data_IF_429760654948
#
_entry.id   IF_429760654948
#
_cell.length_a   1.000
_cell.length_b   1.000
_cell.length_c   1.000
_cell.angle_alpha   90.00
_cell.angle_beta   90.00
_cell.angle_gamma   90.00
#
_symmetry.space_group_name_H-M   'P 1'
#
loop_
_entity.id
_entity.type
_entity.pdbx_description
1 polymer ?
#
# COMPACT_ATOMS: atom_id res chain seq x y z
N UNK A 1 -41.57 -12.35 -23.41
CA UNK A 1 -40.50 -13.16 -22.86
C UNK A 1 -39.44 -12.52 -23.44
N UNK A 2 -38.43 -12.11 -22.45
CA UNK A 2 -36.88 -11.22 -22.59
C UNK A 2 -36.53 -12.14 -23.79
N UNK A 3 -35.56 -11.69 -25.14
CA UNK A 3 -35.21 -12.54 -25.57
C UNK A 3 -34.10 -12.89 -25.00
N UNK A 4 -33.59 -14.44 -24.89
CA UNK A 4 -32.25 -15.24 -24.82
C UNK A 4 -30.77 -14.72 -24.68
N UNK A 5 -30.96 -13.57 -25.87
CA UNK A 5 -29.67 -13.14 -25.82
C UNK A 5 -29.58 -11.81 -25.15
N UNK A 6 -30.63 -11.64 -24.76
CA UNK A 6 -30.65 -10.31 -23.69
C UNK A 6 -29.90 -10.84 -22.06
N UNK A 7 -30.50 -11.96 -22.05
CA UNK A 7 -30.38 -12.93 -20.63
C UNK A 7 -28.90 -12.89 -20.51
N UNK A 8 -28.06 -13.89 -21.75
CA UNK A 8 -27.11 -13.84 -21.85
C UNK A 8 -25.72 -12.93 -21.78
N UNK A 9 -26.33 -11.75 -23.14
CA UNK A 9 -25.77 -10.38 -22.73
C UNK A 9 -25.43 -9.62 -21.30
N UNK A 10 -26.09 -10.05 -20.48
CA UNK A 10 -26.29 -9.56 -19.33
C UNK A 10 -25.14 -10.42 -18.23
N UNK A 11 -25.50 -11.98 -18.40
CA UNK A 11 -24.85 -12.82 -17.73
C UNK A 11 -23.30 -12.48 -18.00
N UNK A 12 -23.01 -11.36 -19.19
CA UNK A 12 -21.75 -11.76 -19.64
C UNK A 12 -20.83 -10.56 -19.23
N UNK A 13 -22.02 -9.61 -18.86
CA UNK A 13 -21.35 -7.76 -18.35
C UNK A 13 -20.93 -8.61 -16.74
N UNK A 14 -21.80 -9.26 -16.34
CA UNK A 14 -22.05 -9.59 -15.12
C UNK A 14 -20.56 -10.30 -14.83
N UNK A 15 -20.26 -11.32 -15.03
CA UNK A 15 -18.92 -11.79 -15.05
C UNK A 15 -17.42 -11.21 -15.38
N UNK A 16 -18.01 -10.54 -16.12
CA UNK A 16 -17.02 -9.62 -16.44
C UNK A 16 -16.29 -8.52 -15.41
N UNK A 17 -17.74 -7.58 -15.35
CA UNK A 17 -17.65 -7.06 -13.25
C UNK A 17 -17.00 -8.02 -12.73
N UNK A 18 -17.61 -9.01 -11.69
CA UNK A 18 -17.05 -9.73 -11.21
C UNK A 18 -15.45 -10.38 -11.29
N UNK A 19 -14.88 -10.56 -12.46
CA UNK A 19 -13.41 -10.81 -12.79
C UNK A 19 -12.91 -9.39 -12.19
N UNK A 20 -13.19 -8.12 -13.11
CA UNK A 20 -12.81 -6.88 -12.86
C UNK A 20 -12.48 -6.82 -11.42
N UNK A 21 -13.63 -6.87 -10.50
CA UNK A 21 -13.71 -6.75 -9.05
C UNK A 21 -12.79 -7.63 -8.83
N UNK A 22 -12.75 -8.89 -8.81
CA UNK A 22 -11.95 -10.14 -8.12
C UNK A 22 -9.93 -9.54 -8.65
N UNK A 23 -9.79 -8.91 -9.92
CA UNK A 23 -8.58 -8.52 -10.11
C UNK A 23 -8.41 -7.59 -9.28
N UNK A 24 -9.26 -6.50 -9.42
CA UNK A 24 -8.84 -5.06 -8.45
C UNK A 24 -8.77 -5.41 -6.57
N UNK A 25 -9.60 -6.75 -6.20
CA UNK A 25 -9.06 -6.43 -4.85
C UNK A 25 -8.35 -7.28 -4.33
N UNK A 26 -7.46 -8.20 -5.55
CA UNK A 26 -6.33 -8.97 -5.36
C UNK A 26 -5.05 -7.79 -4.85
N UNK A 27 -5.52 -6.45 -5.94
CA UNK A 27 -4.56 -5.80 -5.98
C UNK A 27 -4.00 -4.32 -4.61
N UNK A 28 -5.28 -5.01 -3.97
CA UNK A 28 -5.42 -4.25 -2.53
C UNK A 28 -5.02 -4.47 -1.32
N UNK A 29 -4.55 -4.23 -0.64
CA UNK A 29 -3.78 -4.96 0.57
C UNK A 29 -4.95 -5.16 1.60
N UNK A 30 -4.59 -6.64 1.97
CA UNK A 30 -5.63 -7.08 3.04
C UNK A 30 -5.41 -6.44 4.67
N UNK A 31 -6.26 -6.74 5.70
CA UNK A 31 -5.75 -6.38 7.23
C UNK A 31 -4.45 -7.02 7.26
N UNK A 32 -4.31 -8.10 6.76
CA UNK A 32 -3.06 -9.02 7.77
C UNK A 32 -2.08 -8.25 6.91
N UNK A 33 -1.53 -8.05 5.67
CA UNK A 33 -0.70 -7.60 5.14
C UNK A 33 -0.72 -6.25 5.66
N UNK A 34 -1.61 -5.10 5.99
CA UNK A 34 -1.46 -3.73 6.59
C UNK A 34 -0.95 -4.22 7.95
N UNK A 35 -1.43 -5.13 9.00
CA UNK A 35 -1.04 -5.10 10.22
C UNK A 35 0.48 -5.87 10.06
N UNK A 36 0.93 -6.92 9.19
CA UNK A 36 2.31 -6.63 9.06
C UNK A 36 2.99 -5.45 8.50
N UNK A 37 2.35 -5.00 7.61
CA UNK A 37 3.61 -3.53 7.03
C UNK A 37 3.70 -2.86 8.21
N UNK A 38 2.25 -2.44 9.27
CA UNK A 38 2.65 -1.71 10.11
C UNK A 38 3.90 -2.02 11.33
N UNK A 39 3.48 -3.76 11.46
CA UNK A 39 4.78 -4.02 12.62
C UNK A 39 5.78 -3.59 11.86
N UNK A 40 6.00 -4.18 10.98
CA UNK A 40 7.72 -4.08 9.96
C UNK A 40 7.57 -2.49 10.56
N UNK A 41 7.27 -1.66 9.72
CA UNK A 41 7.85 -0.08 9.97
C UNK A 41 7.97 0.00 11.12
N UNK A 42 7.38 0.09 12.15
CA UNK A 42 7.64 0.01 13.29
C UNK A 42 8.56 -0.33 14.28
N UNK A 43 9.18 -1.77 13.87
CA UNK A 43 10.38 -2.35 14.35
C UNK A 43 11.92 -1.97 13.41
N UNK A 44 11.43 -1.09 12.38
CA UNK A 44 13.06 -0.43 11.63
C UNK A 44 12.78 0.88 11.68
N UNK A 45 11.77 1.77 12.89
CA UNK A 45 12.12 2.83 12.85
C UNK A 45 13.24 3.78 12.97
N UNK A 46 14.03 4.82 13.18
CA UNK A 46 14.78 5.26 13.23
C UNK A 46 15.25 6.77 14.23
N UNK A 47 15.93 6.31 15.14
CA UNK A 47 15.87 7.51 16.44
C UNK A 47 16.73 8.41 15.81
N UNK A 48 16.87 9.54 16.24
CA UNK A 48 15.88 9.89 17.28
C UNK A 48 14.33 10.37 16.58
N UNK A 49 13.35 10.04 17.40
CA UNK A 49 11.87 10.65 16.84
C UNK A 49 11.71 12.65 16.76
N UNK A 50 10.41 12.43 15.90
CA UNK A 50 10.96 14.11 16.18
C UNK A 50 9.26 14.45 16.53
N UNK A 51 9.82 14.95 17.95
CA UNK A 51 8.73 14.68 18.73
C UNK A 51 7.83 13.75 19.02
N UNK A 52 6.25 13.32 18.63
CA UNK A 52 5.94 12.06 19.25
C UNK A 52 5.65 10.81 17.61
N UNK A 53 6.91 11.75 16.36
CA UNK A 53 6.57 10.56 14.84
C UNK A 53 7.37 9.97 14.76
N UNK A 54 7.44 8.71 14.86
CA UNK A 54 7.89 7.76 14.27
C UNK A 54 8.51 7.89 12.91
N UNK A 55 10.11 8.09 12.79
CA UNK A 55 10.77 8.60 11.90
C UNK A 55 11.38 7.12 11.02
N UNK A 56 11.18 6.63 9.39
CA UNK A 56 12.10 6.06 8.94
C UNK A 56 13.47 6.51 7.64
N UNK A 57 14.55 6.13 8.12
CA UNK A 57 15.17 6.66 6.92
C UNK A 57 14.78 5.73 5.74
N UNK A 58 16.16 5.95 4.35
CA UNK A 58 15.56 5.40 3.44
C UNK A 58 16.03 3.87 3.18
N UNK A 59 17.37 4.00 4.06
CA UNK A 59 18.03 2.22 3.79
C UNK A 59 16.78 1.55 4.69
N UNK A 60 16.46 1.59 5.98
CA UNK A 60 15.01 1.22 6.62
C UNK A 60 13.74 0.87 6.04
N UNK A 61 13.78 2.07 5.00
CA UNK A 61 12.73 2.14 4.12
C UNK A 61 12.88 0.53 3.24
N UNK A 62 13.86 0.57 2.61
CA UNK A 62 14.08 -0.50 1.59
C UNK A 62 14.58 -2.17 2.14
N UNK A 63 14.79 -1.84 3.36
CA UNK A 63 14.98 -2.82 4.53
C UNK A 63 13.19 -3.57 4.84
N UNK A 64 12.54 -3.11 4.94
CA UNK A 64 10.89 -3.22 4.95
C UNK A 64 10.78 -3.68 3.23
N UNK A 65 10.64 -3.06 2.46
CA UNK A 65 10.05 -3.20 1.29
C UNK A 65 10.96 -4.81 1.18
N UNK A 66 11.76 -5.42 1.45
CA UNK A 66 11.99 -6.14 1.04
C UNK A 66 11.27 -7.58 2.01
N UNK A 67 10.82 -7.18 2.72
CA UNK A 67 10.25 -7.78 3.61
C UNK A 67 8.67 -7.48 3.71
N UNK A 68 8.41 -6.66 3.20
CA UNK A 68 7.04 -6.45 2.61
C UNK A 68 6.41 -7.76 1.63
N UNK A 69 5.15 -8.08 1.76
CA UNK A 69 4.91 -8.80 0.78
C UNK A 69 4.65 -8.30 -0.54
N UNK A 70 5.14 -8.63 -1.57
CA UNK A 70 4.88 -8.75 -2.84
C UNK A 70 3.80 -7.27 -3.61
N UNK A 71 2.41 -7.16 -2.93
CA UNK A 71 1.71 -6.16 -2.80
C UNK A 71 2.39 -4.80 -2.36
N UNK A 72 2.97 -4.87 -1.29
CA UNK A 72 3.60 -3.60 -0.56
C UNK A 72 4.89 -3.17 -2.08
N UNK A 73 5.65 -3.68 -2.51
CA UNK A 73 6.89 -3.40 -3.23
C UNK A 73 6.77 -1.90 -3.83
N UNK A 74 5.24 -2.42 -4.70
CA UNK A 74 4.98 -1.11 -5.86
C UNK A 74 5.04 0.54 -4.89
N UNK A 75 4.95 0.57 -3.09
CA UNK A 75 4.80 1.82 -2.04
C UNK A 75 6.59 1.93 -2.32
N UNK A 76 7.34 1.33 -2.12
CA UNK A 76 8.39 1.47 -1.92
C UNK A 76 9.37 1.57 -2.88
N UNK A 77 9.48 3.03 -3.64
CA UNK A 77 9.87 3.20 -4.43
C UNK A 77 10.53 4.76 -3.78
N UNK A 78 11.99 5.32 -4.56
CA UNK A 78 12.68 5.86 -4.45
C UNK A 78 11.63 7.35 -4.32
N UNK A 79 10.52 7.77 -5.63
CA UNK A 79 10.00 8.26 -5.95
C UNK A 79 8.90 8.87 -4.61
N UNK A 80 8.20 7.56 -3.75
CA UNK A 80 7.41 7.67 -3.39
C UNK A 80 7.88 8.28 -1.57
N UNK A 81 9.18 7.59 -1.70
CA UNK A 81 9.78 8.22 -0.25
C UNK A 81 10.50 9.93 -0.43
N UNK A 82 10.77 10.13 -1.84
CA UNK A 82 11.05 11.64 -2.04
C UNK A 82 9.90 12.77 -1.65
N UNK A 83 8.81 11.94 -2.41
CA UNK A 83 7.65 12.89 -2.07
C UNK A 83 7.00 12.95 -0.52
N UNK A 84 7.47 11.85 0.24
CA UNK A 84 7.25 12.14 1.56
C UNK A 84 8.04 12.99 2.38
N UNK A 85 9.03 12.89 1.93
CA UNK A 85 10.47 13.15 2.43
C UNK A 85 9.82 15.03 2.28
N UNK A 86 9.64 15.59 3.71
CA UNK A 86 9.63 16.87 4.13
C UNK A 86 10.57 17.37 4.68
N UNK A 87 10.55 18.09 5.68
CA UNK A 87 11.86 19.00 5.94
C UNK A 87 12.56 18.44 6.86
N UNK A 88 12.81 17.09 7.21
CA UNK A 88 13.32 16.29 7.85
C UNK A 88 14.69 16.43 8.16
N UNK A 89 15.25 17.26 9.01
CA UNK A 89 17.08 17.66 8.72
C UNK A 89 17.81 16.01 8.49
N UNK A 90 17.87 15.06 9.04
CA UNK A 90 18.26 13.82 8.58
C UNK A 90 17.60 13.41 7.40
N UNK A 91 16.87 13.73 7.04
CA UNK A 91 16.36 13.04 5.15
C UNK A 91 14.95 11.62 6.02
N UNK A 92 14.65 11.75 6.69
CA UNK A 92 14.00 10.92 7.06
C UNK A 92 11.99 10.98 7.24
N UNK A 93 11.60 9.64 6.73
CA UNK A 93 9.94 9.91 6.70
C UNK A 93 9.40 9.61 7.85
N UNK A 94 7.84 10.04 7.84
CA UNK A 94 7.40 9.55 8.71
C UNK A 94 6.63 8.32 8.82
N UNK A 95 6.87 7.56 9.50
CA UNK A 95 6.24 6.30 9.26
C UNK A 95 4.08 6.44 9.43
N UNK A 96 3.83 7.05 9.97
CA UNK A 96 2.28 7.54 10.19
C UNK A 96 2.14 7.98 8.34
N UNK A 97 2.71 9.01 8.00
CA UNK A 97 2.35 9.75 6.61
C UNK A 97 2.77 8.14 5.64
N UNK A 98 3.72 7.93 5.43
CA UNK A 98 3.68 6.40 4.43
C UNK A 98 2.82 5.80 4.99
N UNK A 99 2.29 5.07 6.32
CA UNK A 99 1.50 4.20 6.24
C UNK A 99 0.07 4.36 5.87
N UNK A 100 -0.59 5.94 6.08
CA UNK A 100 -1.73 6.78 5.38
C UNK A 100 -1.62 6.73 3.81
N UNK A 101 -0.60 6.94 3.52
CA UNK A 101 -0.37 7.10 1.95
C UNK A 101 -0.96 5.73 1.31
N UNK A 102 -0.26 4.73 2.06
CA UNK A 102 -0.52 3.18 1.62
C UNK A 102 -1.93 3.01 1.67
N UNK A 103 -2.54 3.15 2.64
CA UNK A 103 -4.08 3.01 2.88
C UNK A 103 -4.96 3.85 1.92
N UNK A 104 -4.68 4.57 1.57
CA UNK A 104 -5.11 5.94 0.55
C UNK A 104 -4.76 5.32 -0.87
N UNK A 105 -4.09 4.36 -0.93
CA UNK A 105 -3.50 4.28 -2.62
C UNK A 105 -3.45 2.85 -2.76
N UNK A 106 -3.54 2.00 -1.94
CA UNK A 106 -3.50 0.29 -2.45
C UNK A 106 -5.16 -0.12 -2.13
#
# INVERSE_FOLDING_TARGET
>A
LPAEDEVLLQKLREESRAVFLQRKSRELLDNEELQNLWFLLDKHQTSPMMGEEAMINYENFLKVGEKAGPKCKQFFTAKIFAKLLHSDPYGRVSIMQFFNYVMRKG
#
